data_IF_793755858026
#
_entry.id   IF_793755858026
#
_cell.length_a   1.000
_cell.length_b   1.000
_cell.length_c   1.000
_cell.angle_alpha   90.00
_cell.angle_beta   90.00
_cell.angle_gamma   90.00
#
_symmetry.space_group_name_H-M   'P 1'
#
loop_
_entity.id
_entity.type
_entity.pdbx_description
1 polymer ?
#
# COMPACT_ATOMS: atom_id res chain seq x y z
N UNK A 1 -9.49 -46.18 9.00
CA UNK A 1 -9.24 -44.80 8.91
C UNK A 1 -10.76 -43.91 9.36
N UNK A 2 -10.90 -43.56 10.31
CA UNK A 2 -11.85 -42.47 10.46
C UNK A 2 -11.46 -40.81 10.04
N UNK A 3 -12.20 -40.80 9.27
CA UNK A 3 -11.87 -39.26 9.02
C UNK A 3 -12.88 -38.28 9.16
N UNK A 4 -12.89 -36.69 9.95
CA UNK A 4 -13.43 -35.44 9.96
C UNK A 4 -14.32 -35.46 8.65
N UNK A 5 -15.95 -35.27 8.96
CA UNK A 5 -16.67 -34.71 7.39
C UNK A 5 -15.92 -33.55 6.72
N UNK A 6 -15.45 -32.82 7.61
CA UNK A 6 -14.93 -31.25 6.97
C UNK A 6 -13.68 -32.15 6.25
N UNK A 7 -13.59 -33.77 6.19
CA UNK A 7 -11.91 -33.85 5.07
C UNK A 7 -12.71 -34.07 3.78
N UNK A 8 -14.15 -34.28 3.53
CA UNK A 8 -14.74 -34.74 2.39
C UNK A 8 -15.18 -32.89 1.92
N UNK A 9 -14.37 -31.88 1.72
CA UNK A 9 -14.61 -30.81 0.70
C UNK A 9 -14.02 -31.43 -0.27
N UNK A 10 -14.84 -30.68 -1.91
CA UNK A 10 -14.93 -30.56 -2.99
C UNK A 10 -12.96 -30.34 -3.08
N UNK A 11 -12.07 -29.52 -2.61
CA UNK A 11 -10.79 -29.46 -2.74
C UNK A 11 -9.96 -30.92 -2.27
N UNK A 12 -10.15 -30.91 -1.10
CA UNK A 12 -9.32 -32.26 -1.10
C UNK A 12 -9.60 -34.10 -2.14
N UNK A 13 -10.78 -34.15 -2.16
CA UNK A 13 -11.10 -34.81 -3.29
C UNK A 13 -10.93 -34.79 -4.76
N UNK A 14 -10.10 -33.50 -5.07
CA UNK A 14 -9.72 -32.97 -6.59
C UNK A 14 -8.64 -33.68 -6.60
N UNK A 15 -7.54 -32.80 -5.02
CA UNK A 15 -6.46 -33.00 -5.33
C UNK A 15 -6.13 -34.81 -5.52
N UNK A 16 -6.90 -34.93 -4.45
CA UNK A 16 -6.71 -36.96 -5.14
C UNK A 16 -6.73 -37.81 -6.23
N UNK A 17 -7.75 -36.81 -7.14
CA UNK A 17 -8.29 -37.70 -8.57
C UNK A 17 -7.18 -36.69 -9.78
N UNK A 18 -6.49 -35.60 -9.32
CA UNK A 18 -5.75 -35.13 -10.39
C UNK A 18 -4.76 -36.00 -10.54
N UNK A 19 -3.92 -36.41 -10.08
CA UNK A 19 -2.58 -37.22 -10.09
C UNK A 19 -3.31 -38.80 -11.11
N UNK A 20 -4.50 -39.21 -10.61
CA UNK A 20 -4.85 -40.13 -11.86
C UNK A 20 -5.70 -39.75 -12.93
N UNK A 21 -5.96 -38.59 -13.00
CA UNK A 21 -6.95 -38.02 -14.40
C UNK A 21 -5.50 -37.73 -15.05
N UNK A 22 -4.63 -37.09 -14.93
CA UNK A 22 -3.40 -36.62 -15.24
C UNK A 22 -2.63 -38.09 -15.95
N UNK A 23 -2.96 -38.91 -15.10
CA UNK A 23 -1.93 -40.08 -15.60
C UNK A 23 -2.80 -41.16 -16.64
N UNK A 24 -4.05 -40.91 -16.77
CA UNK A 24 -4.82 -41.26 -17.92
C UNK A 24 -5.13 -40.64 -19.05
N UNK A 25 -4.76 -39.29 -19.04
CA UNK A 25 -5.29 -38.68 -19.99
C UNK A 25 -4.29 -37.18 -20.25
N UNK A 26 -2.95 -37.58 -19.88
CA UNK A 26 -1.80 -36.66 -19.99
C UNK A 26 -1.89 -35.33 -19.02
N UNK A 27 -1.42 -34.38 -19.90
CA UNK A 27 -1.26 -32.85 -19.53
C UNK A 27 -2.84 -31.90 -19.36
N UNK A 28 -3.28 -31.55 -17.77
CA UNK A 28 -4.38 -31.02 -17.77
C UNK A 28 -4.76 -30.10 -18.44
N UNK A 29 -3.54 -28.99 -18.99
CA UNK A 29 -4.35 -27.97 -19.31
C UNK A 29 -5.07 -28.00 -20.69
N UNK A 30 -4.65 -29.32 -21.43
CA UNK A 30 -5.70 -29.44 -22.80
C UNK A 30 -7.41 -30.36 -22.70
N UNK A 31 -7.56 -30.59 -21.14
CA UNK A 31 -8.96 -31.40 -20.51
C UNK A 31 -9.60 -30.14 -20.20
N UNK A 32 -9.02 -29.38 -19.19
CA UNK A 32 -9.33 -28.47 -18.65
C UNK A 32 -10.56 -27.71 -19.20
N UNK A 33 -12.01 -27.72 -18.64
CA UNK A 33 -13.12 -27.23 -19.01
C UNK A 33 -13.02 -25.32 -19.08
N UNK A 34 -12.46 -25.28 -18.01
CA UNK A 34 -12.35 -23.54 -17.35
C UNK A 34 -12.24 -23.38 -18.36
N UNK A 35 -11.55 -22.98 -19.28
CA UNK A 35 -11.31 -22.15 -20.18
C UNK A 35 -12.41 -21.63 -21.46
N UNK A 36 -13.31 -23.06 -21.42
CA UNK A 36 -14.85 -22.81 -22.56
C UNK A 36 -15.46 -22.30 -21.77
N UNK A 37 -16.04 -22.61 -19.94
CA UNK A 37 -16.63 -22.23 -19.39
C UNK A 37 -16.19 -20.77 -18.85
N UNK A 38 -15.31 -20.23 -19.11
CA UNK A 38 -15.05 -18.31 -19.03
C UNK A 38 -15.88 -18.11 -20.15
N UNK A 39 -15.30 -18.25 -21.46
CA UNK A 39 -16.04 -17.97 -22.26
C UNK A 39 -17.39 -17.91 -22.62
N UNK A 40 -17.86 -19.26 -22.66
CA UNK A 40 -19.55 -19.42 -22.07
C UNK A 40 -19.82 -18.32 -21.10
N UNK A 41 -19.24 -17.80 -19.73
CA UNK A 41 -19.84 -16.87 -19.43
C UNK A 41 -19.87 -15.92 -19.49
N UNK A 42 -18.43 -15.10 -20.79
CA UNK A 42 -18.73 -13.97 -21.21
C UNK A 42 -19.42 -14.14 -21.94
N UNK A 43 -19.89 -15.34 -23.03
CA UNK A 43 -21.11 -14.73 -23.64
C UNK A 43 -22.03 -14.64 -23.31
N UNK A 44 -22.49 -15.10 -22.49
CA UNK A 44 -23.87 -15.26 -21.32
C UNK A 44 -24.29 -14.00 -21.02
N UNK A 45 -23.22 -13.14 -21.03
CA UNK A 45 -23.04 -11.25 -20.65
C UNK A 45 -23.88 -10.73 -21.20
N UNK A 46 -23.34 -11.25 -22.85
CA UNK A 46 -24.07 -10.35 -24.14
C UNK A 46 -25.51 -10.58 -24.54
N UNK A 47 -26.57 -12.08 -23.85
CA UNK A 47 -27.90 -12.07 -23.97
C UNK A 47 -28.31 -10.71 -23.02
N UNK A 48 -28.58 -10.08 -23.75
CA UNK A 48 -29.85 -8.54 -23.29
C UNK A 48 -31.09 -9.20 -23.74
N UNK A 49 -31.28 -10.08 -24.62
CA UNK A 49 -32.81 -10.46 -25.35
C UNK A 49 -32.97 -12.08 -25.21
N UNK A 50 -33.51 -12.58 -23.99
CA UNK A 50 -33.92 -13.98 -23.52
C UNK A 50 -34.58 -14.41 -24.44
N UNK A 51 -35.27 -14.07 -25.19
CA UNK A 51 -36.28 -14.56 -25.97
C UNK A 51 -35.38 -15.25 -27.56
N UNK A 52 -34.52 -14.29 -27.84
CA UNK A 52 -33.76 -14.66 -28.59
C UNK A 52 -32.49 -14.64 -28.87
N UNK A 53 -31.54 -15.40 -27.85
CA UNK A 53 -30.72 -15.59 -27.07
C UNK A 53 -28.84 -15.47 -28.28
N UNK A 54 -29.30 -16.42 -29.25
CA UNK A 54 -28.78 -16.09 -30.02
C UNK A 54 -28.21 -14.87 -30.93
N UNK A 55 -29.04 -14.10 -31.48
CA UNK A 55 -28.84 -12.62 -31.96
C UNK A 55 -28.42 -11.51 -30.97
N UNK A 56 -28.85 -11.92 -30.07
CA UNK A 56 -28.47 -10.80 -28.63
C UNK A 56 -26.78 -11.50 -28.69
N UNK A 57 -26.49 -12.51 -28.60
CA UNK A 57 -24.75 -12.91 -28.54
C UNK A 57 -24.06 -12.55 -29.78
N UNK A 58 -24.62 -12.77 -31.15
CA UNK A 58 -23.94 -12.15 -32.05
C UNK A 58 -23.86 -10.66 -32.28
N UNK A 59 -25.09 -9.90 -31.75
CA UNK A 59 -24.91 -8.36 -31.80
C UNK A 59 -23.91 -7.97 -30.55
N UNK A 60 -23.93 -8.57 -29.10
CA UNK A 60 -23.07 -8.25 -28.20
C UNK A 60 -21.48 -8.60 -28.85
N UNK A 61 -21.70 -9.26 -29.72
CA UNK A 61 -20.03 -10.26 -30.04
C UNK A 61 -19.63 -8.55 -30.92
N UNK A 62 -20.19 -8.54 -31.83
CA UNK A 62 -19.84 -7.11 -32.84
C UNK A 62 -19.50 -6.22 -32.45
N UNK A 63 -20.10 -5.84 -31.29
CA UNK A 63 -20.42 -4.63 -30.88
C UNK A 63 -18.80 -4.12 -29.69
N UNK A 64 -18.40 -5.52 -29.26
CA UNK A 64 -17.15 -6.02 -28.17
C UNK A 64 -15.71 -5.45 -29.05
N UNK A 65 -15.95 -6.18 -30.57
CA UNK A 65 -14.92 -6.22 -31.90
C UNK A 65 -15.21 -4.90 -32.57
N UNK A 66 -16.19 -3.71 -32.63
CA UNK A 66 -15.79 -2.50 -33.39
C UNK A 66 -15.06 -2.09 -32.38
N UNK A 67 -15.27 -2.42 -30.81
CA UNK A 67 -15.50 -0.93 -29.88
C UNK A 67 -13.53 -1.40 -29.74
N UNK A 68 -13.43 -2.97 -29.66
CA UNK A 68 -12.16 -3.11 -29.56
C UNK A 68 -11.09 -2.69 -30.43
N UNK A 69 -11.75 -2.53 -31.97
CA UNK A 69 -10.34 -2.29 -33.10
C UNK A 69 -10.82 -0.29 -32.71
N UNK A 70 -11.91 -0.29 -32.94
CA UNK A 70 -11.68 1.53 -32.07
C UNK A 70 -10.81 2.14 -30.94
N UNK A 71 -10.92 0.93 -29.87
CA UNK A 71 -9.40 0.96 -29.17
C UNK A 71 -8.31 1.87 -29.45
N UNK A 72 -7.88 0.72 -30.29
CA UNK A 72 -6.34 0.89 -30.63
C UNK A 72 -6.06 1.82 -31.23
N UNK A 73 -7.01 2.70 -32.33
CA UNK A 73 -6.70 3.92 -32.84
C UNK A 73 -6.97 5.35 -31.87
N UNK A 74 -8.11 4.98 -30.89
CA UNK A 74 -8.19 6.36 -29.49
C UNK A 74 -7.29 6.58 -28.45
N UNK A 75 -5.92 7.62 -28.88
CA UNK A 75 -5.62 8.49 -27.45
C UNK A 75 -5.84 9.19 -26.60
N UNK A 76 -5.40 9.09 -25.57
CA UNK A 76 -5.54 9.86 -24.05
C UNK A 76 -7.11 9.34 -23.33
N UNK A 77 -7.50 8.25 -24.23
CA UNK A 77 -8.49 7.46 -23.84
C UNK A 77 -8.31 5.94 -22.73
N UNK A 78 -8.51 5.79 -21.48
CA UNK A 78 -8.92 4.61 -21.03
C UNK A 78 -9.63 3.59 -21.50
N UNK A 79 -8.79 2.62 -22.56
CA UNK A 79 -9.83 1.07 -22.83
C UNK A 79 -8.69 0.04 -22.27
N UNK A 80 -9.15 -1.02 -22.93
CA UNK A 80 -8.98 -2.44 -21.96
C UNK A 80 -7.50 -3.07 -22.05
N UNK A 81 -6.95 -2.33 -23.09
CA UNK A 81 -5.51 -3.07 -23.10
C UNK A 81 -4.51 -1.52 -22.65
N UNK A 82 -4.59 -0.39 -22.48
CA UNK A 82 -4.12 0.42 -21.80
C UNK A 82 -4.63 1.06 -20.59
N UNK A 83 -5.40 0.21 -19.61
CA UNK A 83 -5.73 0.41 -18.57
C UNK A 83 -4.87 0.07 -17.45
N UNK A 84 -4.82 0.77 -16.75
CA UNK A 84 -3.41 0.47 -15.28
C UNK A 84 -4.00 -0.72 -14.73
N UNK A 85 -3.30 -1.54 -13.96
CA UNK A 85 -3.22 -2.19 -13.33
C UNK A 85 -4.09 -2.02 -11.86
N UNK A 86 -4.89 -3.35 -11.48
CA UNK A 86 -6.29 -2.51 -10.23
C UNK A 86 -5.18 -2.54 -9.04
N UNK A 87 -3.77 -2.97 -9.12
CA UNK A 87 -3.20 -2.58 -8.29
C UNK A 87 -2.08 -1.52 -8.42
N UNK A 88 -2.32 -0.68 -9.34
CA UNK A 88 -1.28 0.23 -9.91
C UNK A 88 -1.49 1.54 -8.64
N UNK A 89 -0.41 1.50 -7.86
CA UNK A 89 -0.17 2.57 -6.63
C UNK A 89 -0.14 3.98 -7.07
N UNK A 90 -0.15 4.08 -8.74
CA UNK A 90 -0.33 5.80 -9.25
C UNK A 90 1.27 6.52 -8.85
N UNK A 91 2.25 5.28 -8.90
CA UNK A 91 3.31 5.98 -8.84
C UNK A 91 3.93 6.42 -10.26
N UNK A 92 3.83 8.14 -10.17
CA UNK A 92 4.02 8.55 -11.32
C UNK A 92 5.46 9.12 -10.85
N UNK A 93 6.59 9.38 -11.42
CA UNK A 93 7.77 9.95 -11.21
C UNK A 93 7.80 11.15 -11.13
N UNK A 94 7.76 11.91 -9.77
CA UNK A 94 7.23 13.38 -9.75
C UNK A 94 9.24 13.92 -9.70
N UNK A 95 9.24 14.19 -10.99
CA UNK A 95 10.22 14.71 -10.97
C UNK A 95 10.95 15.80 -9.87
N UNK A 96 10.16 16.63 -9.32
CA UNK A 96 10.20 17.65 -8.67
C UNK A 96 10.21 17.00 -7.25
N UNK A 97 10.41 16.24 -6.51
CA UNK A 97 10.16 15.72 -5.15
C UNK A 97 11.64 15.34 -4.86
N UNK A 98 12.21 16.31 -4.02
CA UNK A 98 13.54 16.09 -3.18
C UNK A 98 13.75 15.40 -2.16
N UNK A 99 12.86 16.02 -1.13
CA UNK A 99 13.07 14.76 -0.04
C UNK A 99 12.00 13.23 -0.47
N UNK A 100 12.96 12.30 0.13
CA UNK A 100 12.11 10.72 -0.51
C UNK A 100 11.07 10.77 0.26
N UNK A 101 10.90 11.19 1.76
CA UNK A 101 10.27 10.76 2.60
C UNK A 101 8.39 11.01 2.14
N UNK A 102 8.45 12.14 0.67
CA UNK A 102 7.56 12.83 0.22
C UNK A 102 7.24 12.39 -1.18
N UNK A 103 8.24 11.41 -1.48
CA UNK A 103 7.98 10.64 -2.69
C UNK A 103 6.93 9.43 -3.09
N UNK A 104 7.49 8.72 -1.77
CA UNK A 104 6.55 7.42 -1.64
C UNK A 104 5.25 7.15 -1.69
N UNK A 105 4.79 6.41 -3.22
CA UNK A 105 3.88 7.19 -3.74
C UNK A 105 2.68 5.94 -3.20
N UNK A 106 2.20 6.26 -2.39
CA UNK A 106 0.81 5.13 -1.86
C UNK A 106 -0.83 5.58 -2.02
N UNK A 107 -1.70 4.81 -2.55
CA UNK A 107 -2.96 4.95 -3.45
C UNK A 107 -3.78 4.50 -2.27
N UNK A 108 -4.47 5.43 -1.25
CA UNK A 108 -5.44 4.87 -0.59
C UNK A 108 -6.48 4.30 -0.67
N UNK A 109 -7.55 3.48 -0.30
CA UNK A 109 -8.52 2.93 -0.59
C UNK A 109 -9.77 3.84 0.28
N UNK A 110 -10.57 4.39 -1.37
CA UNK A 110 -11.61 5.44 -1.24
C UNK A 110 -11.04 6.58 -0.31
N UNK A 111 -11.82 7.51 -0.14
CA UNK A 111 -11.81 8.48 0.90
C UNK A 111 -11.89 8.01 2.06
N UNK A 112 -10.06 8.64 2.81
CA UNK A 112 -9.81 8.60 4.39
C UNK A 112 -10.82 9.11 5.13
N UNK A 113 -11.02 8.80 6.15
CA UNK A 113 -12.18 9.32 7.89
C UNK A 113 -10.90 10.20 8.29
N UNK A 114 -11.34 11.82 8.83
CA UNK A 114 -10.55 12.73 9.16
C UNK A 114 -11.34 12.05 10.84
N UNK A 115 -9.76 11.79 11.55
CA UNK A 115 -10.38 11.51 12.84
C UNK A 115 -9.33 12.11 13.42
N UNK A 116 -9.08 12.20 14.44
CA UNK A 116 -7.97 13.00 15.60
C UNK A 116 -7.50 11.55 16.57
N UNK A 117 -6.29 12.02 15.53
CA UNK A 117 -5.05 10.99 16.35
C UNK A 117 -4.71 11.18 17.26
N UNK A 118 -4.27 10.03 18.34
CA UNK A 118 -4.43 10.31 19.65
C UNK A 118 -3.09 10.61 19.51
N UNK A 119 -2.89 11.93 20.90
CA UNK A 119 -1.58 12.49 20.69
C UNK A 119 0.06 11.58 20.79
N UNK A 120 -0.25 10.36 21.51
CA UNK A 120 0.77 9.75 21.86
C UNK A 120 1.16 8.95 20.19
N UNK A 121 0.38 8.35 19.50
CA UNK A 121 0.45 8.25 18.00
C UNK A 121 1.00 8.97 16.74
N UNK A 122 0.64 10.07 17.08
CA UNK A 122 0.76 11.45 16.68
C UNK A 122 2.13 11.67 16.69
N UNK A 123 3.02 11.62 18.05
CA UNK A 123 4.19 12.29 18.13
C UNK A 123 5.06 11.48 18.14
N UNK A 124 4.95 9.73 18.04
CA UNK A 124 5.85 8.54 17.20
C UNK A 124 5.64 8.77 16.22
N UNK A 125 4.22 8.76 15.36
CA UNK A 125 4.27 8.93 13.85
C UNK A 125 5.71 10.47 13.36
N UNK A 126 5.33 11.44 13.80
CA UNK A 126 6.27 12.23 13.56
C UNK A 126 7.35 12.31 13.74
N UNK A 127 7.77 11.39 14.89
CA UNK A 127 9.39 11.28 15.26
C UNK A 127 9.56 10.03 14.10
N UNK A 128 9.21 8.95 13.72
CA UNK A 128 9.66 8.40 12.81
C UNK A 128 9.32 8.55 11.82
N UNK A 129 8.48 9.81 10.62
CA UNK A 129 9.06 10.83 9.68
C UNK A 129 10.59 11.35 9.90
N UNK A 130 10.77 11.95 11.28
CA UNK A 130 11.88 12.76 11.00
C UNK A 130 13.19 11.91 11.23
N UNK A 131 12.95 10.60 11.78
CA UNK A 131 14.46 9.85 11.71
C UNK A 131 14.53 9.02 10.48
N UNK A 132 13.53 9.01 9.78
CA UNK A 132 13.42 8.07 8.68
C UNK A 132 13.93 8.90 7.59
N UNK A 133 14.42 9.89 7.79
CA UNK A 133 14.36 11.11 7.20
C UNK A 133 16.04 11.39 6.68
N UNK A 134 16.87 10.83 5.57
CA UNK A 134 17.86 10.84 5.17
C UNK A 134 18.60 12.52 5.39
N UNK A 135 17.79 13.51 4.82
CA UNK A 135 17.96 14.94 4.82
C UNK A 135 17.82 15.75 6.25
N UNK A 136 17.53 14.82 7.58
CA UNK A 136 17.15 15.20 8.68
C UNK A 136 18.56 14.25 9.43
N UNK A 137 19.12 13.67 8.81
CA UNK A 137 20.15 12.47 9.91
C UNK A 137 21.32 13.85 10.32
N UNK A 138 21.76 14.77 9.39
CA UNK A 138 22.88 15.25 10.02
C UNK A 138 22.61 16.32 11.25
N UNK A 139 20.99 16.82 11.37
CA UNK A 139 20.47 17.46 12.49
C UNK A 139 20.46 16.59 13.93
N UNK A 140 19.60 15.29 13.36
CA UNK A 140 19.68 14.59 14.56
C UNK A 140 21.06 14.14 15.26
N UNK A 141 22.14 14.00 14.58
CA UNK A 141 23.58 13.92 15.20
C UNK A 141 23.50 15.29 15.95
N UNK A 142 23.42 16.25 15.46
CA UNK A 142 24.02 17.99 16.05
C UNK A 142 22.97 17.63 17.30
N UNK A 143 21.85 17.53 17.35
CA UNK A 143 21.48 17.60 18.62
C UNK A 143 21.75 16.55 19.83
N UNK A 144 21.86 15.72 19.16
CA UNK A 144 22.49 14.06 19.89
C UNK A 144 23.63 14.76 20.40
N UNK A 145 24.55 15.71 19.89
CA UNK A 145 25.70 15.97 20.37
C UNK A 145 25.29 16.80 21.16
N UNK A 146 24.43 17.89 21.44
CA UNK A 146 24.14 19.12 21.97
C UNK A 146 23.71 18.49 23.54
N UNK A 147 22.81 17.21 23.78
CA UNK A 147 22.26 16.81 24.54
C UNK A 147 23.55 15.84 25.33
N UNK A 148 24.73 15.40 24.78
CA UNK A 148 25.26 14.45 25.32
C UNK A 148 26.48 15.68 26.03
N UNK A 149 26.72 17.02 25.63
CA UNK A 149 27.37 18.16 26.07
C UNK A 149 27.28 18.53 27.51
N UNK A 150 25.61 18.53 27.81
CA UNK A 150 24.94 18.82 28.88
C UNK A 150 24.88 17.76 29.86
N UNK A 151 25.58 16.72 29.67
CA UNK A 151 25.64 15.37 30.68
C UNK A 151 23.95 15.05 31.11
N UNK A 152 23.12 15.39 30.09
CA UNK A 152 21.92 15.11 30.36
C UNK A 152 21.65 13.37 30.56
N UNK A 153 21.00 12.68 31.61
CA UNK A 153 20.54 11.57 31.64
C UNK A 153 19.38 10.90 31.10
N UNK A 154 19.21 9.69 30.50
CA UNK A 154 18.29 9.64 29.32
C UNK A 154 18.42 9.83 28.05
N UNK A 155 19.48 10.43 27.25
CA UNK A 155 19.97 10.95 26.16
C UNK A 155 18.61 10.38 25.10
N UNK A 156 18.59 8.91 24.71
CA UNK A 156 17.93 9.00 23.69
C UNK A 156 16.23 8.83 23.63
N UNK A 157 15.52 9.13 25.01
CA UNK A 157 14.30 9.39 25.30
C UNK A 157 14.04 11.12 25.06
N UNK A 158 14.58 11.73 25.63
CA UNK A 158 14.98 13.20 25.93
C UNK A 158 15.32 13.65 24.10
N UNK A 159 16.14 12.84 23.43
CA UNK A 159 16.69 13.35 21.59
C UNK A 159 15.14 13.24 21.19
N UNK A 160 14.55 11.86 21.57
CA UNK A 160 13.15 11.95 20.42
C UNK A 160 11.83 12.48 21.12
N UNK A 161 11.87 12.88 22.31
CA UNK A 161 10.90 14.50 22.50
C UNK A 161 11.17 15.87 22.54
N UNK A 162 12.30 16.03 22.72
CA UNK A 162 12.69 17.69 22.30
C UNK A 162 13.16 17.53 21.17
N UNK A 163 13.67 16.95 20.24
CA UNK A 163 13.98 16.91 18.69
C UNK A 163 12.98 17.28 17.46
N UNK A 164 12.12 17.03 17.81
CA UNK A 164 10.87 17.71 17.01
C UNK A 164 10.62 19.48 17.07
N UNK A 165 11.30 19.77 17.94
CA UNK A 165 11.02 21.43 18.43
C UNK A 165 12.16 21.69 18.59
N UNK A 166 13.24 21.28 18.51
CA UNK A 166 14.79 21.71 17.94
C UNK A 166 14.69 22.13 16.90
N UNK A 167 14.43 20.87 16.21
CA UNK A 167 15.18 21.11 14.64
C UNK A 167 13.64 21.97 13.56
N UNK A 168 12.93 22.47 14.21
CA UNK A 168 11.80 23.35 14.08
C UNK A 168 12.44 25.30 14.20
N UNK A 169 13.24 25.25 15.37
CA UNK A 169 13.65 26.60 15.64
C UNK A 169 15.29 26.48 14.52
N UNK A 170 16.22 25.16 14.47
CA UNK A 170 16.93 25.24 13.92
C UNK A 170 16.79 25.79 12.53
N UNK A 171 15.81 25.09 12.02
CA UNK A 171 15.64 25.30 10.71
C UNK A 171 14.70 26.08 10.34
N UNK A 172 14.32 27.53 11.08
CA UNK A 172 13.73 28.50 11.19
C UNK A 172 14.90 29.65 10.74
N UNK A 173 15.90 29.67 11.83
CA UNK A 173 17.06 30.25 11.86
C UNK A 173 17.58 30.32 10.39
N UNK A 174 17.91 28.98 9.63
CA UNK A 174 18.54 28.54 8.50
C UNK A 174 17.90 29.82 7.30
N UNK A 175 16.92 29.17 7.83
CA UNK A 175 15.30 29.50 6.36
C UNK A 175 15.78 31.07 6.73
N UNK A 176 15.70 31.98 8.00
CA UNK A 176 16.01 33.88 7.74
C UNK A 176 17.53 34.22 7.46
N UNK A 177 18.08 32.69 7.42
CA UNK A 177 20.10 33.66 7.31
C UNK A 177 19.81 33.43 5.28
N UNK A 178 19.31 32.22 5.03
CA UNK A 178 19.41 31.64 3.26
C UNK A 178 18.15 30.74 3.02
N UNK A 179 17.62 31.26 1.68
CA UNK A 179 16.24 30.87 0.97
C UNK A 179 16.62 30.00 0.23
N UNK A 180 17.84 28.55 0.02
CA UNK A 180 17.48 28.05 -0.87
C UNK A 180 16.73 26.67 -0.60
N UNK A 181 16.38 26.11 -1.99
CA UNK A 181 15.44 24.92 -2.43
C UNK A 181 15.53 24.02 -1.09
N UNK A 182 16.53 23.72 -0.71
CA UNK A 182 16.74 22.42 0.29
C UNK A 182 16.13 23.21 1.82
N UNK A 183 16.23 23.76 1.96
CA UNK A 183 16.01 24.81 3.34
C UNK A 183 14.31 25.12 3.11
N UNK A 184 14.08 25.31 1.88
CA UNK A 184 12.55 25.49 1.97
C UNK A 184 11.68 24.28 2.06
N UNK A 185 12.16 22.66 1.65
CA UNK A 185 11.83 22.15 1.85
C UNK A 185 11.23 21.22 3.16
N UNK A 186 13.00 21.26 4.01
CA UNK A 186 13.09 20.92 5.32
C UNK A 186 12.06 22.02 6.08
N UNK A 187 12.25 23.02 5.87
CA UNK A 187 10.98 24.11 6.61
C UNK A 187 9.68 23.48 6.77
N UNK A 188 8.93 22.80 5.03
CA UNK A 188 8.03 21.84 5.19
C UNK A 188 7.90 21.06 5.93
N UNK A 189 9.09 20.04 6.41
CA UNK A 189 8.65 18.92 7.34
C UNK A 189 9.20 19.42 8.52
N UNK A 190 9.62 20.69 9.01
CA UNK A 190 10.10 21.34 10.54
C UNK A 190 9.31 21.95 10.93
N UNK A 191 8.09 22.54 9.84
CA UNK A 191 6.85 22.63 11.02
C UNK A 191 5.85 21.79 11.52
N UNK A 192 5.98 20.80 10.81
CA UNK A 192 5.05 19.47 11.40
C UNK A 192 4.11 19.47 10.20
N UNK A 193 3.12 17.79 10.68
CA UNK A 193 1.84 17.45 10.09
C UNK A 193 1.01 18.45 10.71
N UNK A 194 -0.30 18.63 9.69
CA UNK A 194 -1.66 18.86 10.70
C UNK A 194 -1.62 17.62 11.73
N UNK A 195 -2.49 18.51 12.55
CA UNK A 195 -3.27 17.48 13.70
C UNK A 195 -4.20 16.44 13.47
N UNK A 196 -4.82 16.36 12.91
CA UNK A 196 -5.99 16.08 11.91
C UNK A 196 -5.47 15.31 11.17
N UNK A 197 -5.22 14.05 11.09
CA UNK A 197 -4.88 13.29 9.94
C UNK A 197 -6.01 12.37 9.44
N UNK A 198 -5.89 11.47 8.42
CA UNK A 198 -6.83 10.87 7.61
C UNK A 198 -5.87 9.48 8.46
N UNK A 199 -7.50 8.13 8.04
CA UNK A 199 -7.12 7.02 8.94
C UNK A 199 -7.52 6.48 7.54
N UNK A 200 -7.05 4.96 7.20
CA UNK A 200 -7.44 4.14 6.20
C UNK A 200 -7.10 2.82 6.06
N UNK A 201 -8.75 2.07 5.96
CA UNK A 201 -8.75 0.68 6.00
C UNK A 201 -8.23 -0.41 4.91
N UNK A 202 -7.01 0.30 4.29
CA UNK A 202 -6.13 -0.10 3.20
C UNK A 202 -5.89 0.22 2.12
N UNK A 203 -5.38 -0.10 1.49
CA UNK A 203 -3.92 0.90 0.31
C UNK A 203 -3.43 -0.14 -0.80
N UNK A 204 -2.44 0.25 -1.19
CA UNK A 204 -1.93 -0.14 -2.70
C UNK A 204 -0.57 0.60 -2.55
N UNK A 205 0.61 -0.23 -2.36
CA UNK A 205 1.94 -0.12 -2.33
C UNK A 205 2.74 -1.06 -3.10
N UNK A 206 3.58 -0.57 -4.19
CA UNK A 206 3.94 -1.35 -4.58
C UNK A 206 3.57 -2.26 -5.66
N UNK A 207 2.02 -2.20 -6.51
CA UNK A 207 1.68 -3.59 -6.78
C UNK A 207 1.03 -4.54 -6.21
N UNK A 208 1.02 -4.22 -4.47
CA UNK A 208 0.55 -4.96 -3.09
C UNK A 208 -0.83 -4.62 -2.68
N UNK A 209 -1.92 -4.67 -2.17
CA UNK A 209 -2.67 -4.07 -1.71
C UNK A 209 -2.75 -4.91 -0.15
N UNK A 210 -2.94 -3.86 0.62
CA UNK A 210 -2.34 -3.93 1.92
C UNK A 210 -4.04 -3.62 2.32
N UNK A 211 -4.50 -4.41 3.82
CA UNK A 211 -5.93 -4.22 4.87
C UNK A 211 -5.47 -4.28 6.04
N UNK A 212 -6.33 -3.33 6.86
CA UNK A 212 -5.90 -3.13 8.20
C UNK A 212 -6.60 -4.96 8.91
N UNK A 213 -6.03 -5.21 9.80
CA UNK A 213 -6.65 -6.52 10.74
C UNK A 213 -8.25 -6.15 10.40
N UNK A 214 -8.87 -5.92 11.37
CA UNK A 214 -10.38 -5.60 10.81
C UNK A 214 -11.14 -6.17 9.62
N UNK A 215 -10.31 -4.95 8.79
CA UNK A 215 -10.75 -5.62 7.35
C UNK A 215 -10.65 -6.88 6.96
N UNK A 216 -9.55 -7.46 6.75
CA UNK A 216 -9.35 -8.58 6.61
C UNK A 216 -9.63 -9.94 7.20
N UNK A 217 -10.16 -9.82 8.37
CA UNK A 217 -10.96 -10.47 8.91
C UNK A 217 -12.13 -10.97 8.36
N UNK A 218 -12.65 -9.81 7.46
CA UNK A 218 -14.35 -10.36 7.03
C UNK A 218 -13.99 -11.15 5.57
N UNK A 219 -12.42 -10.75 5.33
CA UNK A 219 -12.28 -10.93 3.58
C UNK A 219 -11.83 -12.95 3.85
N UNK A 220 -11.73 -13.48 2.90
CA UNK A 220 -11.40 -14.99 2.73
C UNK A 220 -9.62 -14.96 2.16
N UNK A 221 -9.07 -13.82 1.72
CA UNK A 221 -7.57 -13.97 1.81
C UNK A 221 -7.35 -12.92 2.29
N UNK A 222 -5.66 -13.10 3.41
CA UNK A 222 -5.53 -12.36 4.37
C UNK A 222 -4.05 -11.68 3.51
N UNK A 223 -4.77 -9.98 4.00
CA UNK A 223 -3.23 -9.60 3.19
C UNK A 223 -3.07 -8.08 4.71
N UNK A 224 -3.40 -8.41 5.41
CA UNK A 224 -3.12 -7.63 6.21
C UNK A 224 -1.88 -7.93 7.15
N UNK A 225 -0.54 -8.45 7.01
CA UNK A 225 0.51 -8.85 7.27
C UNK A 225 1.33 -8.76 6.76
N UNK A 226 2.75 -8.12 7.38
CA UNK A 226 3.58 -7.42 7.15
C UNK A 226 4.87 -8.09 7.40
N UNK A 227 6.28 -7.97 6.67
CA UNK A 227 7.66 -9.01 7.15
C UNK A 227 8.59 -7.96 6.94
N UNK A 228 9.13 -7.72 8.05
CA UNK A 228 10.31 -6.75 7.96
C UNK A 228 11.54 -7.23 8.63
N UNK A 229 12.66 -7.83 7.59
CA UNK A 229 14.01 -8.04 8.04
C UNK A 229 14.71 -7.36 9.20
N UNK A 230 15.20 -8.06 10.62
CA UNK A 230 15.75 -6.98 10.90
C UNK A 230 17.28 -7.83 11.74
N UNK A 231 17.66 -6.69 12.42
CA UNK A 231 18.87 -7.95 13.20
C UNK A 231 18.43 -8.10 14.99
N UNK A 232 18.71 -9.36 15.46
CA UNK A 232 18.38 -9.47 16.16
C UNK A 232 20.21 -10.77 16.92
N UNK A 233 20.45 -10.06 17.68
CA UNK A 233 21.77 -11.03 18.12
C UNK A 233 22.99 -11.24 16.96
N UNK A 234 23.26 -10.15 16.34
CA UNK A 234 23.89 -10.58 14.86
C UNK A 234 23.47 -11.49 13.20
N UNK A 235 22.07 -11.92 13.89
CA UNK A 235 21.28 -12.86 13.18
C UNK A 235 20.32 -12.03 12.53
N UNK A 236 19.87 -12.59 11.12
CA UNK A 236 19.10 -11.94 10.79
C UNK A 236 17.60 -12.18 10.51
N UNK A 237 16.09 -11.77 11.33
CA UNK A 237 15.63 -12.24 11.24
C UNK A 237 14.05 -11.56 10.77
N UNK A 238 13.55 -12.47 10.49
CA UNK A 238 12.31 -11.90 10.12
C UNK A 238 11.19 -11.31 11.13
N UNK A 239 10.87 -10.12 11.41
CA UNK A 239 10.03 -10.01 12.15
C UNK A 239 8.46 -9.76 11.38
N UNK A 240 7.13 -10.27 12.17
CA UNK A 240 5.89 -10.51 11.64
C UNK A 240 4.58 -10.03 12.11
N UNK A 241 4.20 -8.67 11.37
CA UNK A 241 3.90 -7.60 12.12
C UNK A 241 2.43 -7.79 11.59
N UNK A 242 1.24 -6.96 12.35
CA UNK A 242 -0.09 -6.60 11.66
C UNK A 242 -0.43 -5.59 11.98
N UNK A 243 -1.11 -4.94 10.57
CA UNK A 243 -1.48 -3.50 10.28
C UNK A 243 -2.87 -3.63 11.09
N UNK A 244 -2.40 -2.85 12.34
CA UNK A 244 -3.55 -2.82 13.12
C UNK A 244 -4.51 -1.04 12.35
N UNK A 245 -3.81 0.07 11.97
CA UNK A 245 -3.99 1.22 11.70
C UNK A 245 -3.43 1.78 10.50
N UNK A 246 -3.80 2.74 9.25
CA UNK A 246 -2.88 3.26 8.62
C UNK A 246 -3.12 4.46 8.67
N UNK A 247 -2.12 5.39 9.19
CA UNK A 247 -2.54 6.89 9.34
C UNK A 247 -1.55 7.55 8.80
N UNK A 248 -2.52 8.84 7.87
CA UNK A 248 -1.78 9.58 6.64
C UNK A 248 -1.48 11.33 7.55
N UNK A 249 -0.59 11.66 7.31
CA UNK A 249 -0.21 13.04 7.72
C UNK A 249 0.05 13.67 6.76
N UNK A 250 -0.82 14.87 6.48
CA UNK A 250 -0.65 15.94 5.79
C UNK A 250 0.43 16.78 6.05
N UNK A 251 1.25 16.92 5.37
CA UNK A 251 2.30 18.40 5.27
C UNK A 251 1.67 19.36 4.52
N UNK A 252 2.16 20.76 4.83
CA UNK A 252 1.96 21.71 4.08
C UNK A 252 2.24 21.43 2.40
N UNK A 253 1.44 21.83 1.27
CA UNK A 253 1.61 21.99 -0.35
C UNK A 253 1.49 20.74 -0.50
N UNK A 254 0.53 19.82 0.14
CA UNK A 254 -0.15 18.06 -0.49
C UNK A 254 0.86 17.39 -0.81
N UNK A 255 2.06 17.52 0.64
CA UNK A 255 2.82 16.37 1.03
C UNK A 255 2.26 15.51 1.94
N UNK A 256 1.49 14.50 1.53
CA UNK A 256 0.93 13.65 2.71
C UNK A 256 1.93 12.29 2.74
N UNK A 257 1.93 12.09 3.74
CA UNK A 257 3.08 10.42 4.54
C UNK A 257 2.34 9.67 5.16
N UNK A 258 1.60 8.35 4.46
CA UNK A 258 0.94 7.35 5.23
C UNK A 258 2.01 6.59 5.49
N UNK A 259 1.52 6.21 6.75
CA UNK A 259 2.41 5.27 7.94
C UNK A 259 1.46 4.39 8.38
N UNK A 260 1.92 3.11 8.68
CA UNK A 260 1.45 1.94 8.96
C UNK A 260 2.01 1.84 10.74
N UNK A 261 0.16 1.97 11.60
CA UNK A 261 0.24 1.27 13.20
C UNK A 261 0.81 -0.60 13.00
N UNK A 262 1.63 -0.79 13.80
CA UNK A 262 1.83 -2.47 13.98
C UNK A 262 1.67 -2.75 15.30
N UNK A 263 1.04 -4.04 14.94
CA UNK A 263 1.46 -4.57 16.54
C UNK A 263 1.72 -6.34 16.38
N UNK A 264 2.99 -6.46 17.21
CA UNK A 264 3.85 -7.39 16.90
C UNK A 264 2.37 -8.65 17.46
N UNK A 265 3.03 -9.61 16.81
CA UNK A 265 2.08 -11.50 17.13
C UNK A 265 2.82 -12.02 18.17
#
# INVERSE_FOLDING_TARGET
MIFPSAFFDVMVHLAVHLPREAMYGGPVQYRWMYKIERFLCNLKRYVRNKARPKGSIAEGYLIDECLTFCSMYLTGIETRFNREDRNNDGSSNKDEVILDIFSKSVRPFRYGNYDIIPKKDFDMARWYVLNNCEEVEPFLREHKEELMKQAVANTEEKHREQFPLWFKRKIMQLYNKEKSVSINQLYLLAIGPDVRGRTYNGCTVNGVRYHIQRRDELHKSQNCSLVVEGYHENDVIDFYDIITDMIELEYLNGNPVLLFKMQVV
#
